data_IF_296289233304
#
_entry.id   IF_296289233304
#
_cell.length_a   1.000
_cell.length_b   1.000
_cell.length_c   1.000
_cell.angle_alpha   90.00
_cell.angle_beta   90.00
_cell.angle_gamma   90.00
#
_symmetry.space_group_name_H-M   'P 1'
#
loop_
_entity.id
_entity.type
_entity.pdbx_description
1 polymer ?
#
# COMPACT_ATOMS: atom_id res chain seq x y z
N UNK A 1 9.80 57.28 41.65
CA UNK A 1 10.94 56.23 41.14
C UNK A 1 10.88 54.89 41.12
N UNK A 2 9.90 54.36 40.38
CA UNK A 2 9.85 53.27 39.89
C UNK A 2 8.90 52.94 38.49
N UNK A 3 9.19 53.16 37.75
CA UNK A 3 9.10 53.18 35.95
C UNK A 3 10.80 52.60 35.22
N UNK A 4 11.61 52.97 35.71
CA UNK A 4 13.03 52.43 34.84
C UNK A 4 13.12 51.03 35.53
N UNK A 5 12.84 50.24 36.54
CA UNK A 5 12.87 48.93 36.61
C UNK A 5 11.72 48.02 36.15
N UNK A 6 10.38 48.41 36.31
CA UNK A 6 9.53 47.88 35.10
C UNK A 6 9.72 47.59 34.10
N UNK A 7 10.25 48.78 33.21
CA UNK A 7 11.05 49.17 31.93
C UNK A 7 12.28 47.80 31.59
N UNK A 8 12.87 47.89 32.48
CA UNK A 8 14.19 46.77 32.55
C UNK A 8 13.71 45.46 32.64
N UNK A 9 12.40 44.99 33.58
CA UNK A 9 12.23 43.68 33.50
C UNK A 9 11.35 43.19 32.58
N UNK A 10 10.88 43.83 32.02
CA UNK A 10 10.38 43.84 30.35
C UNK A 10 10.87 43.80 29.84
N UNK A 11 12.11 43.91 28.85
CA UNK A 11 12.95 44.17 28.18
C UNK A 11 13.96 42.77 28.38
N UNK A 12 13.92 42.63 30.02
CA UNK A 12 14.31 41.21 29.91
C UNK A 12 13.67 39.71 30.05
N UNK A 13 12.62 39.85 30.01
CA UNK A 13 11.75 39.02 29.78
C UNK A 13 11.38 39.16 27.78
N UNK A 14 11.61 39.67 27.43
CA UNK A 14 11.22 39.98 26.22
C UNK A 14 12.46 39.74 25.33
N UNK A 15 13.54 40.01 26.05
CA UNK A 15 15.20 39.06 25.51
C UNK A 15 14.71 38.02 25.34
N UNK A 16 14.79 37.18 26.72
CA UNK A 16 14.69 35.91 27.25
C UNK A 16 13.98 34.99 26.28
N UNK A 17 12.91 35.51 26.14
CA UNK A 17 11.62 35.22 25.44
C UNK A 17 12.22 34.95 23.39
N UNK A 18 12.49 35.80 23.30
CA UNK A 18 13.38 35.96 21.66
C UNK A 18 14.57 35.18 21.54
N UNK A 19 15.56 34.89 22.80
CA UNK A 19 16.31 34.35 22.79
C UNK A 19 15.99 32.42 22.72
N UNK A 20 15.11 32.53 23.43
CA UNK A 20 14.49 30.84 23.53
C UNK A 20 13.49 30.60 21.92
N UNK A 21 13.02 31.33 21.56
CA UNK A 21 12.48 31.04 20.11
C UNK A 21 13.46 31.27 18.93
N UNK A 22 14.57 31.84 19.03
CA UNK A 22 16.14 31.43 17.90
C UNK A 22 16.62 30.53 18.21
N UNK A 23 16.87 29.90 19.51
CA UNK A 23 17.62 28.75 20.25
C UNK A 23 16.82 27.62 19.77
N UNK A 24 15.27 27.91 19.85
CA UNK A 24 14.52 26.06 19.30
C UNK A 24 14.29 26.23 17.68
N UNK A 25 14.83 27.16 16.57
CA UNK A 25 14.65 27.24 15.60
C UNK A 25 16.10 26.43 15.18
N UNK A 26 16.94 26.09 16.35
CA UNK A 26 18.36 25.17 16.02
C UNK A 26 17.81 23.72 14.59
N UNK A 27 17.92 24.11 13.60
CA UNK A 27 18.03 23.24 12.63
C UNK A 27 17.87 21.71 13.32
N UNK A 28 16.51 21.53 13.25
CA UNK A 28 16.47 19.47 13.46
C UNK A 28 17.43 19.29 12.38
N UNK A 29 18.73 18.76 12.40
CA UNK A 29 19.50 18.28 11.71
C UNK A 29 18.16 17.21 11.34
N UNK A 30 17.67 16.72 10.18
CA UNK A 30 17.02 15.84 9.50
C UNK A 30 17.91 14.44 9.76
N UNK A 31 17.76 13.86 10.72
CA UNK A 31 18.59 12.51 11.03
C UNK A 31 18.33 12.16 9.83
N UNK A 32 19.52 11.47 8.69
CA UNK A 32 19.34 10.71 7.59
C UNK A 32 18.14 10.06 7.87
N UNK A 33 17.34 10.72 6.82
CA UNK A 33 16.13 10.07 6.36
C UNK A 33 16.88 8.92 5.18
N UNK A 34 16.41 7.48 5.67
CA UNK A 34 16.73 6.56 4.89
C UNK A 34 16.64 6.83 3.80
N UNK A 35 17.74 6.79 3.18
CA UNK A 35 17.97 6.92 1.72
C UNK A 35 16.66 6.94 1.13
N UNK A 36 16.40 7.70 0.10
CA UNK A 36 15.06 7.18 -0.82
C UNK A 36 15.20 6.11 -1.25
N UNK A 37 14.26 5.07 -1.29
CA UNK A 37 13.97 3.43 -1.74
C UNK A 37 14.49 3.87 -3.15
N UNK A 38 15.89 3.55 -3.34
CA UNK A 38 16.61 3.20 -4.77
C UNK A 38 16.37 1.82 -5.07
N UNK A 39 14.63 1.82 -5.78
CA UNK A 39 14.64 0.35 -6.87
C UNK A 39 16.15 0.87 -7.36
N UNK A 40 16.52 -0.48 -7.08
CA UNK A 40 17.85 -0.45 -7.63
C UNK A 40 17.93 -1.38 -8.89
N UNK A 41 17.62 -0.76 -9.94
CA UNK A 41 17.06 -1.24 -11.66
C UNK A 41 18.18 -2.90 -11.36
N UNK A 42 17.06 -4.06 -10.99
CA UNK A 42 17.78 -4.77 -11.13
C UNK A 42 18.72 -5.08 -12.39
N UNK A 43 19.60 -5.42 -12.99
CA UNK A 43 20.12 -5.83 -13.83
C UNK A 43 19.27 -7.18 -14.56
N UNK A 44 18.40 -6.82 -14.21
CA UNK A 44 17.27 -8.23 -15.48
C UNK A 44 17.03 -6.90 -16.12
N UNK A 45 16.76 -7.24 -17.27
CA UNK A 45 16.26 -7.15 -18.70
C UNK A 45 14.58 -6.98 -18.47
N UNK A 46 14.27 -7.19 -17.47
CA UNK A 46 12.21 -7.56 -17.58
C UNK A 46 12.44 -7.08 -15.98
N UNK A 47 11.11 -6.76 -15.54
CA UNK A 47 10.85 -6.39 -14.58
C UNK A 47 9.14 -7.28 -13.82
N UNK A 48 9.76 -7.74 -12.65
CA UNK A 48 7.96 -8.49 -12.14
C UNK A 48 7.47 -7.65 -11.06
N UNK A 49 6.03 -7.48 -11.12
CA UNK A 49 5.51 -6.77 -10.04
C UNK A 49 4.14 -7.57 -9.31
N UNK A 50 4.09 -7.70 -8.37
CA UNK A 50 3.00 -8.14 -7.55
C UNK A 50 2.06 -7.37 -6.89
N UNK A 51 0.69 -7.01 -7.77
CA UNK A 51 0.11 -5.92 -6.98
C UNK A 51 -1.03 -6.97 -6.43
N UNK A 52 -1.20 -6.80 -4.99
CA UNK A 52 -1.94 -7.48 -4.04
C UNK A 52 -3.86 -7.31 -4.71
N UNK A 53 -3.56 -6.00 -5.14
CA UNK A 53 -5.44 -6.08 -5.71
C UNK A 53 -5.89 -5.01 -4.59
N UNK A 54 -7.14 -5.19 -5.25
CA UNK A 54 -8.66 -4.09 -4.21
C UNK A 54 -9.94 -4.98 -4.93
N UNK A 55 -10.91 -4.41 -4.65
CA UNK A 55 -12.06 -4.67 -5.20
C UNK A 55 -12.38 -4.52 -6.58
N UNK A 56 -12.83 -5.20 -7.15
CA UNK A 56 -13.64 -4.90 -8.38
C UNK A 56 -14.96 -4.09 -9.23
N UNK A 57 -15.28 -3.98 -9.79
CA UNK A 57 -16.28 -2.75 -10.31
C UNK A 57 -17.12 -2.63 -9.37
N UNK A 58 -17.58 -3.47 -8.22
CA UNK A 58 -18.51 -3.04 -7.55
C UNK A 58 -18.97 -2.92 -6.06
N UNK A 59 -16.99 -2.26 -5.55
CA UNK A 59 -16.58 -2.68 -3.99
C UNK A 59 -16.42 -1.60 -3.77
N UNK A 60 -15.58 -1.30 -2.95
CA UNK A 60 -15.25 -0.13 -1.75
C UNK A 60 -13.82 0.32 -2.35
N UNK A 61 -13.57 -0.23 -3.02
CA UNK A 61 -11.67 0.01 -3.56
C UNK A 61 -11.30 -0.35 -4.56
N UNK A 62 -12.07 0.15 -5.42
CA UNK A 62 -11.85 -0.04 -7.32
C UNK A 62 -10.45 -0.20 -7.32
N UNK A 63 -9.75 -1.19 -8.08
CA UNK A 63 -8.48 -1.74 -8.54
C UNK A 63 -8.22 -1.20 -9.74
N UNK A 64 -7.25 -0.50 -9.55
CA UNK A 64 -6.35 -0.13 -11.15
C UNK A 64 -4.88 -0.86 -11.27
N UNK A 65 -4.21 0.00 -12.20
CA UNK A 65 -2.75 0.35 -12.09
C UNK A 65 -2.14 1.10 -12.88
N UNK A 66 -1.52 2.15 -12.15
CA UNK A 66 -0.54 3.18 -13.21
C UNK A 66 0.79 2.45 -13.36
N UNK A 67 1.08 2.78 -14.61
CA UNK A 67 2.08 1.92 -15.09
C UNK A 67 2.89 2.98 -16.14
N UNK A 68 4.20 3.40 -15.15
CA UNK A 68 5.18 4.29 -16.07
C UNK A 68 6.54 4.02 -16.40
N UNK A 69 6.28 3.90 -17.71
CA UNK A 69 7.97 4.07 -18.21
C UNK A 69 9.21 5.27 -17.89
N UNK A 70 9.86 5.58 -17.39
CA UNK A 70 10.70 6.42 -17.30
C UNK A 70 11.99 6.26 -18.28
N UNK A 71 11.55 5.10 -18.90
CA UNK A 71 12.43 4.66 -19.89
C UNK A 71 12.63 5.46 -21.49
N UNK A 72 13.29 5.82 -22.17
CA UNK A 72 13.42 6.62 -23.65
C UNK A 72 12.97 5.29 -24.62
N UNK A 73 12.76 4.32 -24.35
CA UNK A 73 12.35 3.62 -25.27
C UNK A 73 10.78 3.18 -25.11
N UNK A 74 9.71 2.48 -25.94
CA UNK A 74 8.34 1.87 -25.64
C UNK A 74 8.69 0.66 -24.53
N UNK A 75 7.58 0.36 -23.98
CA UNK A 75 8.25 -0.62 -22.94
C UNK A 75 6.80 -1.39 -23.47
N UNK A 76 7.11 -2.72 -23.49
CA UNK A 76 5.58 -3.62 -23.07
C UNK A 76 5.57 -4.33 -22.15
N UNK A 77 3.86 -4.68 -21.65
CA UNK A 77 3.74 -4.72 -20.24
C UNK A 77 2.47 -6.22 -20.95
N UNK A 78 2.93 -6.98 -19.72
CA UNK A 78 2.01 -7.89 -19.49
C UNK A 78 1.55 -8.48 -18.29
N UNK A 79 0.17 -7.77 -18.44
CA UNK A 79 -0.87 -7.38 -16.98
C UNK A 79 -1.64 -9.48 -17.15
N UNK A 80 -1.56 -10.02 -16.33
CA UNK A 80 -1.97 -11.41 -15.76
C UNK A 80 -2.63 -10.74 -14.25
N UNK A 81 -3.85 -11.22 -14.45
CA UNK A 81 -5.24 -10.71 -13.48
C UNK A 81 -5.05 -11.74 -12.43
N UNK A 82 -4.98 -11.85 -11.49
CA UNK A 82 -5.09 -12.65 -10.23
C UNK A 82 -6.75 -12.66 -9.29
N UNK A 83 -7.61 -13.45 -9.48
CA UNK A 83 -8.82 -13.23 -9.21
C UNK A 83 -9.37 -14.07 -8.16
N UNK A 84 -10.17 -13.87 -7.32
CA UNK A 84 -10.36 -14.31 -6.03
C UNK A 84 -11.55 -15.58 -6.75
N UNK A 85 -11.74 -15.58 -7.90
CA UNK A 85 -13.14 -16.50 -8.72
C UNK A 85 -12.50 -17.42 -9.22
N UNK A 86 -12.03 -16.90 -10.39
CA UNK A 86 -10.96 -17.58 -11.13
C UNK A 86 -9.58 -18.06 -11.39
N UNK A 87 -9.08 -19.20 -11.77
CA UNK A 87 -7.32 -19.36 -11.62
C UNK A 87 -7.29 -19.59 -12.78
N UNK A 88 -7.69 -19.36 -13.90
CA UNK A 88 -7.26 -18.46 -15.21
C UNK A 88 -7.78 -17.51 -15.17
N UNK A 89 -6.88 -16.35 -14.89
CA UNK A 89 -7.16 -15.12 -14.92
C UNK A 89 -7.08 -15.05 -16.11
N UNK A 90 -7.78 -13.42 -16.80
CA UNK A 90 -7.18 -12.89 -18.07
C UNK A 90 -5.95 -12.46 -18.27
N UNK A 91 -5.40 -12.31 -19.44
CA UNK A 91 -4.05 -11.46 -19.71
C UNK A 91 -4.39 -10.12 -21.02
N UNK A 92 -3.54 -9.28 -20.59
CA UNK A 92 -3.55 -8.35 -21.33
C UNK A 92 -2.04 -7.70 -21.20
N UNK A 93 -1.86 -7.61 -23.34
CA UNK A 93 -0.47 -6.52 -23.02
C UNK A 93 -0.81 -5.55 -23.19
N UNK A 94 0.24 -4.32 -22.78
CA UNK A 94 -0.21 -3.17 -23.14
C UNK A 94 1.54 -2.64 -23.51
N UNK A 95 1.41 -1.46 -24.28
CA UNK A 95 2.61 -0.56 -25.15
C UNK A 95 2.58 0.67 -24.16
N UNK A 96 3.90 0.63 -23.51
CA UNK A 96 3.87 2.43 -22.29
C UNK A 96 4.96 2.83 -23.05
N UNK A 97 4.56 3.95 -23.99
CA UNK A 97 5.70 4.72 -24.78
C UNK A 97 6.71 5.55 -23.59
N UNK A 98 7.36 5.47 -24.19
CA UNK A 98 8.85 6.29 -23.67
C UNK A 98 8.63 7.65 -22.96
N UNK A 99 9.17 7.56 -21.93
CA UNK A 99 8.94 8.66 -21.12
C UNK A 99 7.21 8.83 -20.70
N UNK A 100 6.87 8.40 -20.79
CA UNK A 100 5.07 8.44 -20.31
C UNK A 100 4.61 7.17 -19.51
N UNK A 101 3.22 7.93 -18.46
CA UNK A 101 2.73 7.22 -17.64
C UNK A 101 1.04 6.09 -18.51
N UNK A 102 0.37 5.59 -18.30
CA UNK A 102 -0.78 5.18 -17.94
C UNK A 102 -1.31 4.47 -17.60
N UNK A 103 -2.98 4.21 -17.60
CA UNK A 103 -3.65 3.52 -16.64
C UNK A 103 -4.45 2.31 -17.28
N UNK A 104 -4.53 1.75 -16.17
CA UNK A 104 -4.94 0.02 -16.40
C UNK A 104 -6.10 -0.06 -15.88
N UNK A 105 -7.30 -0.31 -16.38
CA UNK A 105 -8.33 -0.86 -14.97
C UNK A 105 -8.59 -2.27 -15.30
N UNK A 106 -8.06 -2.83 -14.38
CA UNK A 106 -8.79 -3.88 -13.77
C UNK A 106 -9.53 -4.91 -13.86
N UNK A 107 -10.79 -4.17 -13.63
CA UNK A 107 -12.50 -4.30 -13.54
C UNK A 107 -13.02 -4.20 -14.46
N UNK A 108 -12.19 -3.53 -15.95
CA UNK A 108 -12.48 -3.98 -17.25
C UNK A 108 -11.86 -5.32 -18.12
N UNK A 109 -10.97 -5.66 -17.44
CA UNK A 109 -10.59 -6.77 -18.29
C UNK A 109 -11.29 -8.28 -17.04
N UNK A 110 -11.58 -8.12 -16.44
CA UNK A 110 -12.22 -9.05 -15.31
C UNK A 110 -14.06 -8.50 -14.28
N UNK A 111 -15.03 -7.77 -15.73
CA UNK A 111 -16.31 -7.10 -15.13
C UNK A 111 -16.54 -8.20 -13.81
N UNK A 112 -16.38 -9.08 -13.61
CA UNK A 112 -17.32 -10.27 -12.84
C UNK A 112 -16.26 -10.59 -11.75
N UNK A 113 -15.40 -10.06 -11.59
CA UNK A 113 -14.45 -10.36 -10.43
C UNK A 113 -14.51 -9.50 -8.83
N UNK A 114 -15.20 -10.14 -8.01
CA UNK A 114 -15.21 -9.17 -6.72
C UNK A 114 -14.05 -8.76 -6.51
N UNK A 115 -13.02 -9.86 -6.22
CA UNK A 115 -11.43 -9.29 -6.11
C UNK A 115 -10.55 -9.49 -6.87
N UNK A 116 -10.02 -8.72 -7.19
CA UNK A 116 -8.69 -9.02 -7.60
C UNK A 116 -7.31 -8.02 -8.00
N UNK A 117 -5.86 -8.55 -7.98
CA UNK A 117 -5.18 -7.93 -8.31
C UNK A 117 -4.42 -8.73 -9.81
N UNK A 118 -2.95 -8.55 -9.76
CA UNK A 118 -2.10 -8.55 -11.03
C UNK A 118 -0.73 -9.03 -10.85
N UNK A 119 -0.61 -10.26 -11.62
CA UNK A 119 1.04 -9.53 -12.13
C UNK A 119 1.38 -9.22 -13.46
N UNK A 120 2.37 -8.58 -13.19
CA UNK A 120 2.96 -7.61 -14.43
C UNK A 120 4.17 -7.76 -14.51
N UNK A 121 4.32 -7.80 -15.56
CA UNK A 121 5.76 -8.62 -16.32
C UNK A 121 6.00 -7.66 -17.21
N UNK A 122 7.34 -6.51 -17.37
CA UNK A 122 7.59 -6.11 -18.65
C UNK A 122 8.85 -6.55 -18.86
N UNK A 123 9.42 -6.12 -19.89
CA UNK A 123 10.40 -5.60 -21.08
C UNK A 123 11.34 -4.92 -20.60
N UNK A 124 11.26 -3.91 -19.82
CA UNK A 124 11.85 -2.90 -19.72
C UNK A 124 12.07 -2.30 -18.29
N UNK A 125 13.04 -2.62 -17.74
CA UNK A 125 13.79 -2.30 -16.39
C UNK A 125 13.34 -0.86 -16.01
N UNK A 126 13.13 0.25 -16.55
CA UNK A 126 12.91 1.42 -16.41
C UNK A 126 11.05 1.69 -15.73
N UNK A 127 10.49 0.40 -16.13
CA UNK A 127 8.88 0.82 -15.81
C UNK A 127 9.16 0.65 -14.22
N UNK A 128 8.33 1.53 -13.76
CA UNK A 128 7.11 0.94 -12.44
C UNK A 128 6.04 0.75 -12.68
N UNK A 129 5.28 0.04 -11.32
CA UNK A 129 4.29 -0.51 -11.45
C UNK A 129 3.57 -0.08 -10.11
N UNK A 130 3.05 0.91 -9.93
CA UNK A 130 1.70 1.25 -8.97
C UNK A 130 0.23 0.82 -8.89
N UNK A 131 -0.38 0.41 -7.98
CA UNK A 131 -1.59 -0.33 -7.85
C UNK A 131 -2.56 1.09 -7.20
N UNK A 132 -3.73 1.61 -7.89
CA UNK A 132 -4.84 2.94 -7.33
C UNK A 132 -5.76 1.78 -7.07
N UNK A 133 -6.59 2.98 -6.18
CA UNK A 133 -7.79 2.66 -5.05
C UNK A 133 -8.68 3.81 -5.30
N UNK A 134 -9.35 3.72 -6.08
CA UNK A 134 -10.94 4.32 -6.28
C UNK A 134 -11.69 4.07 -5.62
N UNK A 135 -12.01 4.77 -4.23
CA UNK A 135 -13.35 5.01 -3.15
C UNK A 135 -13.75 6.10 -3.44
N UNK A 136 -15.09 6.33 -2.26
CA UNK A 136 -15.55 7.31 -2.14
C UNK A 136 -15.34 8.34 -1.82
N UNK A 137 -13.85 8.29 -1.10
CA UNK A 137 -13.10 9.35 -0.59
C UNK A 137 -12.23 9.81 -1.26
N UNK A 138 -12.40 9.26 -2.33
CA UNK A 138 -11.14 9.53 -3.21
C UNK A 138 -10.06 8.55 -3.93
N UNK A 139 -9.15 8.46 -4.84
CA UNK A 139 -7.97 8.16 -5.09
C UNK A 139 -6.78 7.59 -4.13
N UNK A 140 -6.55 6.48 -3.64
CA UNK A 140 -5.10 6.09 -3.08
C UNK A 140 -4.41 5.75 -4.03
N UNK A 141 -2.83 5.30 -3.62
CA UNK A 141 -1.67 4.94 -4.38
C UNK A 141 -0.69 4.22 -3.80
N UNK A 142 -0.85 2.68 -4.37
CA UNK A 142 0.85 1.71 -3.28
C UNK A 142 1.50 1.29 -4.26
N UNK A 143 2.92 1.25 -4.01
CA UNK A 143 3.54 0.56 -5.39
C UNK A 143 3.40 -0.76 -5.40
N UNK A 144 3.29 -1.36 -6.42
CA UNK A 144 3.66 -3.00 -6.37
C UNK A 144 4.70 -3.55 -5.55
N UNK A 145 4.68 -5.20 -4.83
CA UNK A 145 5.72 -5.08 -4.41
C UNK A 145 6.47 -6.37 -6.00
N UNK A 146 7.76 -5.93 -5.75
CA UNK A 146 8.91 -6.83 -6.70
C UNK A 146 9.13 -7.91 -6.20
N UNK A 147 8.98 -8.68 -5.06
CA UNK A 147 9.43 -9.71 -4.32
C UNK A 147 8.08 -10.00 -3.93
N UNK A 148 7.77 -11.66 -3.83
CA UNK A 148 6.93 -11.98 -2.76
C UNK A 148 7.98 -12.22 -1.01
N UNK A 149 7.04 -12.54 0.05
CA UNK A 149 7.04 -12.55 1.05
C UNK A 149 6.76 -13.62 1.94
N UNK A 150 7.27 -14.31 2.99
CA UNK A 150 6.71 -14.89 3.98
C UNK A 150 5.92 -14.26 5.11
N UNK A 151 6.91 -13.35 5.33
CA UNK A 151 5.82 -12.50 6.69
C UNK A 151 5.68 -11.15 5.96
N UNK A 152 3.98 -10.75 6.46
CA UNK A 152 3.35 -9.48 5.30
C UNK A 152 3.16 -8.82 6.82
N UNK A 153 3.04 -7.50 6.68
CA UNK A 153 2.15 -6.51 7.93
C UNK A 153 1.89 -5.41 7.18
N UNK A 154 0.74 -5.09 7.70
CA UNK A 154 -0.45 -3.71 7.04
C UNK A 154 -0.02 -3.05 8.89
N UNK A 155 0.37 -2.33 8.78
CA UNK A 155 0.98 -1.51 9.72
C UNK A 155 0.44 -0.56 10.68
N UNK A 156 -1.10 0.02 9.87
CA UNK A 156 -2.39 0.38 10.27
C UNK A 156 -3.58 0.42 9.57
N UNK A 157 -4.77 0.37 10.27
CA UNK A 157 -5.69 0.05 9.93
C UNK A 157 -6.73 0.67 10.84
N UNK A 158 -7.90 0.28 10.73
CA UNK A 158 -9.58 0.87 11.52
C UNK A 158 -10.38 -0.21 11.28
N UNK A 159 -11.35 -0.79 12.24
CA UNK A 159 -12.58 -1.17 11.69
C UNK A 159 -14.13 -0.19 12.53
N UNK A 160 -13.56 0.83 12.69
CA UNK A 160 -14.91 1.50 13.38
C UNK A 160 -15.48 1.72 13.13
N UNK A 161 -17.25 1.16 13.54
CA UNK A 161 -18.40 1.09 13.40
C UNK A 161 -18.84 1.83 11.67
N UNK A 162 -18.54 0.50 11.16
CA UNK A 162 -19.72 0.46 9.59
C UNK A 162 -21.06 1.18 9.19
N UNK A 163 -21.40 1.54 10.55
CA UNK A 163 -22.43 2.79 10.27
C UNK A 163 -21.95 4.22 9.67
N UNK A 164 -20.50 4.38 10.12
CA UNK A 164 -19.67 5.18 9.63
C UNK A 164 -19.00 5.10 8.57
N UNK A 165 -19.13 4.21 7.86
CA UNK A 165 -18.03 3.39 6.70
C UNK A 165 -16.72 3.38 6.72
N UNK A 166 -16.38 3.20 8.19
CA UNK A 166 -14.80 2.59 8.59
C UNK A 166 -15.29 0.95 8.42
N UNK A 167 -14.21 0.38 7.64
CA UNK A 167 -14.22 -0.88 7.38
C UNK A 167 -12.72 -1.59 6.97
N UNK A 168 -12.35 -2.42 7.16
CA UNK A 168 -11.06 -3.12 6.82
C UNK A 168 -11.11 -4.53 5.85
N UNK A 169 -10.49 -4.66 4.89
CA UNK A 169 -10.38 -5.75 4.41
C UNK A 169 -8.72 -6.12 3.52
N UNK A 170 -8.30 -7.02 4.12
CA UNK A 170 -7.15 -7.66 3.94
C UNK A 170 -7.20 -8.51 3.09
N UNK A 171 -6.28 -8.27 1.74
CA UNK A 171 -6.82 -8.93 0.61
C UNK A 171 -4.76 -9.84 0.70
N UNK A 172 -4.90 -11.15 0.49
CA UNK A 172 -3.77 -11.80 0.16
C UNK A 172 -3.56 -12.24 -1.33
N UNK A 173 -2.24 -12.27 -1.81
CA UNK A 173 -2.65 -12.80 -3.46
C UNK A 173 -1.40 -13.76 -3.15
N UNK A 174 -1.92 -15.21 -3.67
CA UNK A 174 -0.92 -16.31 -4.15
C UNK A 174 -0.33 -15.82 -5.50
N UNK A 175 0.56 -15.24 -5.86
CA UNK A 175 0.99 -15.51 -7.56
C UNK A 175 1.30 -17.10 -7.61
N UNK A 176 1.26 -18.38 -6.79
CA UNK A 176 2.11 -19.67 -6.86
C UNK A 176 1.38 -20.39 -7.76
N UNK A 177 1.64 -21.44 -8.03
CA UNK A 177 1.03 -22.53 -8.61
C UNK A 177 0.37 -23.57 -7.64
N UNK A 178 0.82 -23.20 -6.24
CA UNK A 178 0.30 -24.19 -5.24
C UNK A 178 -0.22 -23.48 -4.29
N UNK A 179 -1.30 -23.92 -3.25
CA UNK A 179 -1.83 -23.66 -2.58
C UNK A 179 -0.98 -22.94 -1.39
N UNK A 180 -1.04 -21.85 -0.50
CA UNK A 180 -0.68 -20.93 0.53
C UNK A 180 -1.23 -21.27 1.73
N UNK A 181 -0.68 -21.59 3.00
CA UNK A 181 -1.68 -21.47 4.26
C UNK A 181 -0.84 -20.09 4.69
N UNK A 182 -2.01 -19.63 5.17
CA UNK A 182 -1.50 -17.97 6.21
C UNK A 182 -1.79 -18.04 7.98
N UNK A 183 -1.02 -17.69 8.75
CA UNK A 183 -1.68 -17.45 9.62
C UNK A 183 -1.82 -15.68 9.70
N UNK A 184 -2.97 -14.98 10.27
CA UNK A 184 -3.08 -13.71 10.44
C UNK A 184 -3.59 -13.64 11.81
N UNK A 185 -2.32 -12.49 12.45
CA UNK A 185 -2.56 -12.10 13.70
C UNK A 185 -2.87 -10.63 13.34
N UNK A 186 -4.02 -10.17 14.56
CA UNK A 186 -4.20 -8.97 14.63
C UNK A 186 -3.65 -8.13 15.84
N UNK A 187 -3.29 -7.07 15.81
CA UNK A 187 -2.96 -6.11 17.93
C UNK A 187 -3.96 -4.85 16.96
N UNK A 188 -4.85 -5.05 17.83
CA UNK A 188 -6.10 -3.95 18.16
C UNK A 188 -6.21 -3.50 19.73
N UNK A 189 -6.55 -2.02 19.48
CA UNK A 189 -6.62 -1.12 20.74
C UNK A 189 -7.77 -2.15 21.69
N UNK A 190 -8.95 -2.88 21.22
CA UNK A 190 -9.74 -3.75 21.51
C UNK A 190 -9.08 -5.00 22.12
N UNK A 191 -7.79 -5.14 22.26
CA UNK A 191 -6.99 -6.64 22.17
C UNK A 191 -6.82 -7.32 21.00
N UNK A 192 -5.57 -8.11 21.24
CA UNK A 192 -5.66 -9.41 20.13
C UNK A 192 -6.12 -10.04 19.58
N UNK A 193 -6.16 -10.51 18.35
CA UNK A 193 -6.99 -11.72 17.63
C UNK A 193 -6.25 -12.26 16.24
N UNK A 194 -6.82 -13.40 16.07
CA UNK A 194 -5.69 -14.16 15.08
C UNK A 194 -6.56 -15.57 14.22
N UNK A 195 -6.49 -15.15 13.24
CA UNK A 195 -7.33 -16.17 12.09
C UNK A 195 -5.89 -17.50 11.85
N UNK A 196 -6.58 -18.49 12.15
CA UNK A 196 -5.05 -19.54 11.20
C UNK A 196 -5.67 -20.30 10.61
N UNK A 197 -4.44 -20.70 10.06
CA UNK A 197 -4.50 -21.91 8.55
C UNK A 197 -5.36 -21.40 7.81
N UNK A 198 -5.92 -20.01 7.27
CA UNK A 198 -6.10 -19.42 5.90
C UNK A 198 -5.32 -19.94 4.53
N UNK A 199 -6.74 -20.70 3.57
CA UNK A 199 -5.84 -21.21 2.25
C UNK A 199 -6.13 -19.84 1.76
N UNK A 200 -4.99 -19.90 0.94
CA UNK A 200 -4.64 -19.21 -0.03
C UNK A 200 -4.65 -19.64 -1.36
N UNK A 201 -5.83 -20.31 -2.32
CA UNK A 201 -5.35 -21.06 -3.48
C UNK A 201 -4.21 -20.45 -4.69
N UNK A 202 -4.06 -21.81 -5.27
CA UNK A 202 -2.82 -21.16 -6.70
C UNK A 202 -3.48 -20.50 -7.49
N UNK A 203 -2.99 -19.40 -7.37
CA UNK A 203 -3.12 -17.99 -8.44
C UNK A 203 -4.13 -17.61 -8.23
N UNK A 204 -4.70 -17.07 -6.48
CA UNK A 204 -5.92 -16.64 -6.41
C UNK A 204 -5.57 -15.65 -5.26
N UNK A 205 -6.27 -14.44 -5.35
CA UNK A 205 -6.79 -12.97 -4.05
C UNK A 205 -7.98 -13.89 -3.22
N UNK A 206 -7.46 -13.82 -1.89
CA UNK A 206 -8.60 -14.04 -0.48
C UNK A 206 -8.41 -12.83 -0.41
N UNK A 207 -9.99 -12.42 -0.27
CA UNK A 207 -10.31 -11.02 0.75
C UNK A 207 -10.94 -11.57 2.21
N UNK A 208 -10.54 -10.92 3.09
CA UNK A 208 -10.46 -11.44 4.30
C UNK A 208 -11.17 -10.21 5.03
N UNK A 209 -12.59 -10.53 5.72
CA UNK A 209 -12.83 -9.34 6.31
C UNK A 209 -12.60 -8.71 8.03
N UNK A 210 -11.58 -8.25 7.93
CA UNK A 210 -10.98 -7.94 8.93
C UNK A 210 -12.04 -7.15 10.50
N UNK A 211 -12.96 -6.51 9.57
CA UNK A 211 -14.25 -6.06 10.51
C UNK A 211 -15.03 -7.01 10.97
N UNK A 212 -15.55 -8.30 10.33
CA UNK A 212 -15.83 -9.23 10.99
C UNK A 212 -15.04 -10.22 12.24
N UNK A 213 -13.97 -9.97 12.13
CA UNK A 213 -13.18 -10.58 13.62
C UNK A 213 -12.73 -9.93 14.24
N UNK A 214 -12.02 -8.35 13.94
CA UNK A 214 -11.89 -7.47 15.05
C UNK A 214 -12.98 -6.42 15.03
N UNK A 215 -14.03 -6.19 15.59
CA UNK A 215 -15.27 -4.89 15.72
C UNK A 215 -15.15 -4.03 16.62
N UNK A 216 -15.26 -2.95 15.90
CA UNK A 216 -15.00 -1.33 16.81
C UNK A 216 -13.91 -1.25 17.24
N UNK A 217 -12.49 -1.48 16.23
CA UNK A 217 -11.14 -1.12 16.92
C UNK A 217 -10.79 0.25 16.23
N UNK A 218 -9.50 1.19 16.96
CA UNK A 218 -9.51 2.56 15.92
C UNK A 218 -8.16 2.52 15.52
N UNK A 219 -7.19 1.18 15.96
CA UNK A 219 -6.12 1.19 15.54
C UNK A 219 -6.25 -0.69 15.03
N UNK A 220 -5.91 -1.41 13.85
CA UNK A 220 -5.27 -2.68 13.82
C UNK A 220 -4.08 -2.43 13.20
N UNK A 221 -3.36 -3.36 13.61
CA UNK A 221 -1.54 -4.01 13.23
C UNK A 221 -2.18 -5.01 12.98
N UNK A 222 -1.95 -5.28 11.53
CA UNK A 222 -1.87 -6.85 11.00
C UNK A 222 -0.58 -7.51 10.40
N UNK A 223 -0.33 -8.76 10.98
CA UNK A 223 0.68 -9.71 10.67
C UNK A 223 0.10 -10.88 10.09
N UNK A 224 0.97 -11.51 9.37
CA UNK A 224 1.00 -13.11 8.13
C UNK A 224 2.23 -13.13 8.11
N UNK A 225 2.14 -14.58 8.59
CA UNK A 225 2.83 -15.68 8.36
C UNK A 225 2.08 -16.26 7.19
N UNK A 226 3.43 -16.72 6.17
CA UNK A 226 3.40 -18.04 5.19
C UNK A 226 3.76 -19.25 5.41
N UNK A 227 3.46 -19.86 5.44
CA UNK A 227 4.12 -21.43 5.68
C UNK A 227 4.71 -22.49 4.03
N UNK A 228 3.14 -21.85 3.23
CA UNK A 228 3.66 -22.88 2.19
C UNK A 228 3.03 -22.03 0.71
N UNK A 229 3.77 -22.07 0.15
CA UNK A 229 3.53 -20.93 -1.59
C UNK A 229 5.25 -21.47 -2.17
#
# INVERSE_FOLDING_TARGET
MMPALRLLGLIIIGGLVTIGVIADQRERTIEELPSPVVVTASDSRTGTWFCAGGSGSVGAATVGLEVVNAGLDDATVDVQLVQADTADGQRAEVVVPAASRIAVNLPQLAPEATWLGAIVESDNPNVVVEQTFDGLSGTDRAPCATTTGTALFAADGATRLLAEGESMTLLLMNPYQDDAIANVRFDADVGPDSISAIVVPARRVVAIDVTEEVTVAARVHTSVEVTAG
#
